data_IF_869452639322
#
_entry.id   IF_869452639322
#
_cell.length_a   1.000
_cell.length_b   1.000
_cell.length_c   1.000
_cell.angle_alpha   90.00
_cell.angle_beta   90.00
_cell.angle_gamma   90.00
#
_symmetry.space_group_name_H-M   'P 1'
#
loop_
_entity.id
_entity.type
_entity.pdbx_description
1 polymer ?
#
# COMPACT_ATOMS: atom_id res chain seq x y z
N UNK A 1 16.22 -2.74 -19.07
CA UNK A 1 16.07 -3.49 -18.03
C UNK A 1 17.09 -4.10 -17.58
N UNK A 2 18.01 -3.30 -16.43
CA UNK A 2 19.04 -4.31 -16.72
C UNK A 2 19.14 -5.25 -14.95
N UNK A 3 19.08 -6.61 -14.86
CA UNK A 3 18.87 -7.87 -13.95
C UNK A 3 19.47 -7.65 -13.44
N UNK A 4 19.80 -7.50 -12.01
CA UNK A 4 21.38 -7.81 -10.72
C UNK A 4 20.68 -9.37 -10.57
N UNK A 5 21.44 -10.18 -10.29
CA UNK A 5 21.96 -11.10 -9.88
C UNK A 5 22.70 -11.80 -9.36
N UNK A 6 22.85 -11.95 -8.03
CA UNK A 6 23.72 -12.02 -6.76
C UNK A 6 23.42 -13.27 -6.44
N UNK A 7 24.37 -14.21 -6.37
CA UNK A 7 24.56 -15.65 -6.05
C UNK A 7 24.91 -15.92 -4.92
N UNK A 8 24.93 -15.87 -3.78
CA UNK A 8 25.45 -16.12 -2.59
C UNK A 8 27.10 -17.62 -2.02
N UNK A 9 27.94 -16.54 -1.71
CA UNK A 9 29.05 -17.33 -1.37
C UNK A 9 28.80 -17.65 -0.26
N UNK A 10 29.88 -18.61 0.18
CA UNK A 10 29.38 -19.51 1.94
C UNK A 10 30.49 -18.54 2.42
N UNK A 11 29.98 -18.37 3.92
CA UNK A 11 31.66 -17.68 4.54
C UNK A 11 32.43 -18.85 5.26
N UNK A 12 33.48 -18.40 5.03
CA UNK A 12 34.57 -19.28 5.86
C UNK A 12 34.25 -19.27 7.18
N UNK A 13 34.30 -20.18 8.00
CA UNK A 13 34.58 -20.18 9.32
C UNK A 13 35.85 -20.02 9.94
N UNK A 14 36.36 -18.91 10.40
CA UNK A 14 37.46 -18.75 11.30
C UNK A 14 37.13 -18.98 12.97
N UNK A 15 38.02 -20.15 12.35
CA UNK A 15 38.68 -20.88 14.64
C UNK A 15 38.59 -19.92 15.49
N UNK A 16 37.16 -20.48 16.42
CA UNK A 16 37.53 -19.50 17.83
C UNK A 16 38.85 -19.39 18.10
N UNK A 17 39.37 -18.22 18.55
CA UNK A 17 40.79 -18.41 19.87
C UNK A 17 39.70 -18.10 21.29
N UNK A 18 40.53 -19.11 21.80
CA UNK A 18 39.80 -18.96 23.73
C UNK A 18 39.42 -18.11 24.33
N UNK A 19 38.39 -18.03 24.96
CA UNK A 19 38.14 -17.16 26.03
C UNK A 19 39.03 -16.77 27.20
N UNK A 20 39.65 -15.74 27.42
CA UNK A 20 39.95 -15.10 29.06
C UNK A 20 39.85 -14.10 28.86
N UNK A 21 39.54 -13.26 30.04
CA UNK A 21 39.27 -12.29 30.20
C UNK A 21 38.19 -11.09 29.51
N UNK A 22 37.04 -11.20 29.31
CA UNK A 22 36.06 -10.21 29.76
C UNK A 22 35.74 -9.20 30.19
N UNK A 23 36.79 -8.04 30.08
CA UNK A 23 37.10 -6.68 30.58
C UNK A 23 35.43 -6.20 29.64
N UNK A 24 34.37 -5.78 30.49
CA UNK A 24 33.22 -4.78 29.98
C UNK A 24 33.90 -3.69 29.73
N UNK A 25 34.04 -3.22 28.33
CA UNK A 25 34.56 -1.76 27.94
C UNK A 25 33.33 -0.87 27.77
N UNK A 26 33.09 -0.04 27.46
CA UNK A 26 31.83 0.72 27.60
C UNK A 26 31.78 0.90 25.70
N UNK A 27 30.61 0.10 25.48
CA UNK A 27 29.88 0.11 23.97
C UNK A 27 30.28 1.33 23.06
N UNK A 28 29.77 2.54 23.99
CA UNK A 28 30.51 3.59 23.23
C UNK A 28 31.81 3.98 22.82
N UNK A 29 32.76 3.76 23.39
CA UNK A 29 34.43 3.23 23.26
C UNK A 29 34.67 2.44 22.50
N UNK A 30 34.31 1.10 21.78
CA UNK A 30 34.07 -0.15 21.01
C UNK A 30 34.54 0.35 19.72
N UNK A 31 35.52 0.59 18.90
CA UNK A 31 35.92 0.10 17.49
C UNK A 31 35.21 -0.46 17.03
N UNK A 32 34.71 -1.49 17.37
CA UNK A 32 34.42 -2.40 15.99
C UNK A 32 32.69 -1.86 16.01
N UNK A 33 32.01 -1.30 16.70
CA UNK A 33 30.67 -0.91 16.80
C UNK A 33 30.55 0.51 15.97
N UNK A 34 30.10 0.19 14.91
CA UNK A 34 30.05 1.37 13.54
C UNK A 34 28.80 2.16 14.13
N UNK A 35 28.73 3.59 14.47
CA UNK A 35 27.68 4.01 14.83
C UNK A 35 27.72 5.35 13.71
N UNK A 36 26.27 5.10 13.49
CA UNK A 36 25.57 5.63 12.23
C UNK A 36 24.56 4.75 11.81
N UNK A 37 23.75 5.72 10.84
CA UNK A 37 23.08 5.11 9.79
C UNK A 37 23.19 4.67 7.93
N UNK A 38 23.21 3.33 7.85
CA UNK A 38 23.82 2.27 7.25
C UNK A 38 23.53 2.89 5.45
N UNK A 39 22.77 4.16 4.93
CA UNK A 39 22.11 4.51 3.76
C UNK A 39 23.08 5.55 3.34
N UNK A 40 24.17 6.07 3.70
CA UNK A 40 25.30 7.21 3.36
C UNK A 40 26.45 6.41 3.13
N UNK A 41 26.98 5.03 3.20
CA UNK A 41 27.82 4.26 2.59
C UNK A 41 28.24 3.63 1.34
N UNK A 42 28.00 4.67 0.13
CA UNK A 42 27.51 4.39 -1.28
C UNK A 42 29.57 4.90 -1.17
N UNK A 43 30.34 3.72 -1.59
CA UNK A 43 31.54 3.92 -2.33
C UNK A 43 32.02 4.92 -3.04
N UNK A 44 32.94 5.60 -2.01
CA UNK A 44 33.87 6.10 -2.58
C UNK A 44 35.33 5.74 -2.64
N UNK A 45 35.52 5.41 -4.15
CA UNK A 45 36.64 5.38 -4.88
C UNK A 45 37.73 6.19 -4.03
N UNK A 46 38.97 5.44 -4.14
CA UNK A 46 40.02 6.35 -4.20
C UNK A 46 40.29 7.61 -5.20
N UNK A 47 40.40 8.55 -4.31
CA UNK A 47 40.99 9.84 -5.30
C UNK A 47 41.36 10.84 -4.20
N UNK A 48 42.66 11.28 -4.25
CA UNK A 48 43.82 12.12 -3.51
C UNK A 48 42.80 13.25 -3.91
N UNK A 49 41.93 14.31 -3.61
CA UNK A 49 41.38 15.39 -3.22
C UNK A 49 40.97 15.45 -1.70
N UNK A 50 42.08 16.05 -1.25
CA UNK A 50 41.68 17.14 -0.25
C UNK A 50 39.91 18.28 0.38
N UNK A 51 39.44 16.86 1.19
CA UNK A 51 38.50 17.19 1.43
C UNK A 51 38.27 18.60 1.86
N UNK A 52 37.91 19.76 2.22
CA UNK A 52 37.63 20.97 2.70
C UNK A 52 37.45 21.20 4.20
N UNK A 53 36.50 20.11 4.25
CA UNK A 53 35.99 20.29 5.67
C UNK A 53 37.11 19.53 6.55
N UNK A 54 38.06 18.58 5.93
CA UNK A 54 38.83 17.78 6.88
C UNK A 54 40.08 18.60 6.89
N UNK A 55 40.20 19.43 6.08
CA UNK A 55 41.40 20.59 6.72
C UNK A 55 41.24 21.28 7.36
N UNK A 56 39.90 21.83 7.47
CA UNK A 56 39.20 22.99 8.44
C UNK A 56 39.27 22.93 10.08
N UNK A 57 38.83 20.84 9.58
CA UNK A 57 39.27 20.55 11.32
C UNK A 57 40.51 20.02 11.80
N UNK A 58 41.32 19.81 10.99
CA UNK A 58 43.09 19.47 11.49
C UNK A 58 43.39 21.21 11.81
N UNK A 59 43.16 22.06 11.04
CA UNK A 59 43.30 23.69 11.59
C UNK A 59 42.97 23.92 12.47
N UNK A 60 41.54 23.70 13.09
CA UNK A 60 40.82 24.42 14.58
C UNK A 60 41.45 22.86 15.80
N UNK A 61 42.16 21.78 15.03
CA UNK A 61 42.78 21.26 15.86
C UNK A 61 43.96 21.67 16.49
N UNK A 62 44.86 22.09 15.37
CA UNK A 62 46.03 22.37 15.77
C UNK A 62 46.33 24.12 15.99
N UNK A 63 45.13 24.78 16.12
CA UNK A 63 45.10 25.96 16.44
C UNK A 63 44.70 25.82 18.25
N UNK A 64 43.82 24.75 18.46
CA UNK A 64 43.97 24.56 19.84
C UNK A 64 44.65 23.62 20.33
N UNK A 65 45.83 23.58 19.61
CA UNK A 65 47.05 22.35 20.40
C UNK A 65 47.66 24.10 20.94
N UNK A 66 47.82 24.99 19.94
CA UNK A 66 48.88 26.21 20.23
C UNK A 66 48.67 26.71 21.58
N UNK A 67 46.84 27.42 21.49
CA UNK A 67 46.45 27.69 22.46
C UNK A 67 46.75 27.02 23.83
N UNK A 68 46.90 25.40 24.07
CA UNK A 68 46.95 24.98 25.31
C UNK A 68 48.44 24.84 25.49
N UNK A 69 49.51 25.09 24.50
CA UNK A 69 50.87 24.93 24.94
C UNK A 69 51.13 26.37 24.98
N UNK A 70 50.38 27.92 24.94
CA UNK A 70 50.60 29.10 25.03
C UNK A 70 50.14 29.14 26.62
N UNK A 71 48.75 28.59 26.87
CA UNK A 71 48.26 28.49 28.66
C UNK A 71 49.52 27.84 29.23
N UNK A 72 50.11 26.50 28.95
CA UNK A 72 51.15 25.75 29.79
C UNK A 72 52.20 26.59 29.87
N UNK A 73 52.50 27.48 29.09
CA UNK A 73 53.65 28.53 28.93
C UNK A 73 53.19 29.62 30.07
N UNK A 74 52.30 30.23 30.30
CA UNK A 74 51.98 31.57 30.93
C UNK A 74 51.71 30.80 32.58
N UNK A 75 51.25 29.57 32.39
CA UNK A 75 51.38 29.10 34.15
C UNK A 75 52.43 28.79 34.95
N UNK A 76 53.33 28.93 33.64
CA UNK A 76 55.05 28.79 34.78
C UNK A 76 54.99 29.93 35.35
N UNK A 77 55.58 30.22 37.12
CA UNK A 77 56.33 30.81 37.45
C UNK A 77 57.98 31.44 37.00
N UNK A 78 57.83 32.25 35.90
CA UNK A 78 59.39 32.62 35.72
C UNK A 78 60.38 33.49 36.83
N UNK A 79 61.07 32.69 36.99
CA UNK A 79 62.21 33.24 37.81
C UNK A 79 62.96 34.47 37.14
N UNK A 80 62.96 35.72 37.61
CA UNK A 80 63.00 36.91 37.17
C UNK A 80 64.46 36.65 36.27
N UNK A 81 64.46 37.47 34.84
CA UNK A 81 65.71 37.54 34.14
C UNK A 81 67.11 37.97 35.19
N UNK A 82 68.09 37.70 34.68
CA UNK A 82 68.92 37.70 35.24
C UNK A 82 69.69 39.37 35.01
N UNK A 83 69.99 39.97 35.99
CA UNK A 83 70.54 41.62 35.12
C UNK A 83 72.08 41.26 34.82
N UNK A 84 71.63 42.01 34.02
CA UNK A 84 73.28 42.28 32.94
C UNK A 84 74.10 43.47 33.58
N UNK A 85 75.46 42.72 34.29
CA UNK A 85 76.28 43.16 34.41
C UNK A 85 76.81 42.24 36.06
N UNK A 86 75.86 41.17 36.18
CA UNK A 86 76.80 40.77 37.30
C UNK A 86 77.11 39.30 37.35
N UNK A 87 78.04 38.57 37.51
CA UNK A 87 78.66 37.61 37.92
C UNK A 87 78.17 36.77 38.83
N UNK A 88 76.84 35.64 38.94
CA UNK A 88 76.22 34.98 39.83
C UNK A 88 77.08 34.24 40.15
N UNK A 89 77.44 34.08 41.25
CA UNK A 89 78.54 32.54 41.67
C UNK A 89 77.71 32.08 42.97
N UNK A 90 77.53 30.91 42.38
CA UNK A 90 77.03 29.84 43.44
C UNK A 90 77.53 29.78 44.87
N UNK A 91 77.28 30.21 46.03
CA UNK A 91 77.53 30.24 47.27
C UNK A 91 77.60 28.60 47.66
N UNK A 92 79.01 28.15 48.00
CA UNK A 92 79.35 27.02 48.06
C UNK A 92 79.22 27.13 49.37
N UNK A 93 78.48 27.30 50.35
CA UNK A 93 78.39 27.04 51.86
C UNK A 93 78.71 26.05 52.29
N UNK A 94 79.40 25.42 51.79
CA UNK A 94 80.24 23.53 51.72
C UNK A 94 81.44 23.68 52.79
N UNK A 95 82.37 24.53 52.42
CA UNK A 95 83.78 24.03 52.60
C UNK A 95 84.58 25.01 53.31
N UNK A 96 84.08 26.15 53.23
CA UNK A 96 84.75 27.50 54.14
C UNK A 96 83.79 27.79 55.49
N UNK A 97 83.02 27.06 55.96
CA UNK A 97 82.75 26.80 57.53
C UNK A 97 83.45 26.10 58.14
N UNK A 98 84.16 24.83 57.93
CA UNK A 98 84.87 24.31 58.44
C UNK A 98 86.25 24.53 58.75
N UNK A 99 86.40 25.63 58.18
CA UNK A 99 88.17 26.38 58.72
C UNK A 99 87.94 27.49 59.69
N UNK A 100 86.93 27.69 60.02
CA UNK A 100 86.83 28.89 61.30
C UNK A 100 86.07 28.29 62.69
N UNK A 101 86.42 26.90 62.95
CA UNK A 101 85.81 26.40 63.77
C UNK A 101 87.00 25.99 64.96
N UNK A 102 87.18 26.93 66.17
CA UNK A 102 87.79 26.70 67.12
C UNK A 102 87.46 25.75 67.92
N UNK A 103 88.28 24.92 68.23
CA UNK A 103 87.77 23.90 68.99
C UNK A 103 88.23 24.18 70.97
N UNK A 104 87.82 25.00 71.57
CA UNK A 104 88.00 25.54 72.67
C UNK A 104 87.96 24.46 73.60
N UNK A 105 89.40 23.63 73.91
CA UNK A 105 89.03 22.31 74.75
C UNK A 105 89.61 22.88 76.21
N UNK A 106 88.68 23.62 77.17
CA UNK A 106 88.94 24.31 78.62
C UNK A 106 88.32 23.29 79.08
N UNK A 107 88.92 22.23 80.20
CA UNK A 107 88.17 21.22 80.79
C UNK A 107 88.60 22.29 82.50
N UNK A 108 87.28 22.65 82.64
CA UNK A 108 87.10 23.50 83.66
C UNK A 108 86.99 22.46 85.00
N UNK A 109 88.20 22.57 86.16
CA UNK A 109 87.75 21.72 87.52
C UNK A 109 86.63 22.57 88.53
N UNK A 110 85.53 21.24 88.64
CA UNK A 110 84.90 21.96 89.30
C UNK A 110 85.47 21.89 90.89
N UNK A 111 85.08 22.50 91.89
CA UNK A 111 85.36 22.26 93.06
C UNK A 111 83.90 22.79 93.78
N UNK A 112 83.17 21.97 94.77
CA UNK A 112 82.07 21.79 94.91
C UNK A 112 82.61 22.85 96.59
N UNK A 113 81.68 24.05 96.35
CA UNK A 113 81.98 24.58 97.69
C UNK A 113 80.22 24.88 97.98
N UNK A 114 79.59 23.95 99.28
CA UNK A 114 78.53 24.08 99.91
C UNK A 114 78.80 25.63 101.04
N UNK A 115 77.94 26.34 101.09
CA UNK A 115 77.55 27.08 101.77
C UNK A 115 76.56 27.33 102.60
N UNK A 116 76.05 27.05 103.72
CA UNK A 116 74.80 27.08 104.48
C UNK A 116 74.32 28.67 104.35
N UNK A 117 73.54 28.64 103.62
CA UNK A 117 71.97 29.97 103.85
C UNK A 117 71.09 29.51 104.17
N UNK A 118 70.99 30.98 105.60
CA UNK A 118 69.73 30.71 105.70
C UNK A 118 68.26 30.47 105.42
N UNK A 119 67.73 30.22 106.42
CA UNK A 119 65.75 28.96 105.78
C UNK A 119 65.47 30.38 105.48
N UNK A 120 65.45 30.91 104.26
CA UNK A 120 64.70 31.68 102.88
C UNK A 120 62.93 31.22 103.45
N UNK A 121 62.06 32.51 104.08
CA UNK A 121 61.10 32.57 104.23
C UNK A 121 60.42 33.02 103.08
N UNK A 122 59.26 32.30 102.45
CA UNK A 122 58.94 32.59 101.24
C UNK A 122 58.32 33.89 101.22
N UNK A 123 58.89 35.34 100.00
CA UNK A 123 58.39 35.88 99.70
C UNK A 123 56.99 35.67 99.28
N UNK A 124 55.65 36.58 99.54
CA UNK A 124 54.51 36.67 98.45
C UNK A 124 55.21 37.31 97.29
N UNK A 125 54.06 36.28 96.52
CA UNK A 125 54.43 37.01 94.88
C UNK A 125 54.70 38.28 94.58
N UNK A 126 55.25 38.65 94.57
CA UNK A 126 55.36 40.26 94.02
C UNK A 126 54.25 40.78 92.74
N UNK A 127 53.60 41.58 93.04
CA UNK A 127 52.23 41.81 92.08
C UNK A 127 52.93 42.24 90.42
N UNK A 128 52.28 41.60 89.55
CA UNK A 128 52.83 41.93 88.06
C UNK A 128 52.42 43.13 87.77
N UNK A 129 53.98 43.78 87.21
CA UNK A 129 53.72 45.23 87.14
C UNK A 129 53.37 45.17 85.59
N UNK A 130 52.21 45.87 85.60
CA UNK A 130 51.09 45.37 84.18
C UNK A 130 51.30 47.48 83.98
N UNK A 131 52.25 47.57 83.03
CA UNK A 131 52.68 49.11 82.70
C UNK A 131 51.17 49.76 81.87
N UNK A 132 50.85 50.64 82.79
CA UNK A 132 49.48 51.37 81.66
C UNK A 132 49.73 51.81 80.21
N UNK A 133 48.56 51.41 79.66
CA UNK A 133 48.89 51.71 78.34
C UNK A 133 49.12 52.91 77.74
N UNK A 134 50.17 52.99 77.19
CA UNK A 134 50.81 54.72 76.55
C UNK A 134 50.55 54.69 75.27
N UNK A 135 49.63 55.29 75.03
CA UNK A 135 49.27 55.16 73.61
C UNK A 135 47.56 55.64 73.34
N UNK A 136 47.04 56.70 72.20
CA UNK A 136 45.77 56.87 72.18
C UNK A 136 45.52 55.90 71.05
N UNK A 137 44.40 54.93 71.62
CA UNK A 137 43.88 54.49 70.99
C UNK A 137 42.55 55.20 69.64
N UNK A 138 43.06 54.49 68.54
CA UNK A 138 42.38 55.02 67.69
C UNK A 138 41.91 54.03 67.10
N UNK A 139 40.27 54.34 66.92
CA UNK A 139 39.36 53.11 65.87
C UNK A 139 39.25 53.84 64.48
N UNK A 140 39.37 52.90 63.45
CA UNK A 140 39.23 53.41 62.29
C UNK A 140 37.65 52.51 61.60
N UNK A 141 36.64 52.47 61.87
CA UNK A 141 35.43 52.12 60.84
C UNK A 141 35.16 52.25 59.43
N UNK A 142 35.08 51.56 58.37
CA UNK A 142 34.13 51.98 57.25
C UNK A 142 33.04 51.50 57.76
N UNK A 143 31.71 52.63 56.78
CA UNK A 143 30.46 52.64 57.18
C UNK A 143 29.70 52.35 55.98
N UNK A 144 28.85 51.81 55.92
CA UNK A 144 28.10 51.19 54.74
C UNK A 144 28.22 51.72 53.62
N UNK A 145 28.67 51.97 52.78
CA UNK A 145 28.61 52.47 51.75
C UNK A 145 29.71 53.41 51.61
N UNK A 146 30.89 53.68 52.04
CA UNK A 146 31.70 54.42 51.94
C UNK A 146 32.55 54.06 51.09
N UNK A 147 32.92 52.74 50.38
CA UNK A 147 33.47 52.15 49.51
C UNK A 147 32.71 51.44 48.14
N UNK A 148 31.68 51.81 48.12
CA UNK A 148 30.86 51.46 46.84
C UNK A 148 31.25 52.31 45.42
N UNK A 149 31.56 51.52 44.62
CA UNK A 149 31.38 52.07 43.34
C UNK A 149 30.82 51.74 42.84
N UNK A 150 29.91 52.51 42.05
CA UNK A 150 28.56 52.21 41.20
C UNK A 150 28.77 51.95 39.50
N UNK A 151 29.91 52.11 39.40
CA UNK A 151 30.26 51.91 37.77
C UNK A 151 30.82 50.39 37.86
N UNK A 152 31.45 50.14 38.90
CA UNK A 152 31.85 48.92 39.14
C UNK A 152 30.56 47.67 39.59
N UNK A 153 29.81 48.06 40.21
CA UNK A 153 28.82 47.45 40.93
C UNK A 153 27.52 47.01 39.74
N UNK A 154 26.91 48.08 39.31
CA UNK A 154 26.21 47.85 38.16
C UNK A 154 26.59 47.14 37.11
N UNK A 155 27.83 46.79 36.45
CA UNK A 155 28.18 46.27 35.40
C UNK A 155 27.29 44.54 35.31
N UNK A 156 27.75 43.88 36.40
CA UNK A 156 26.74 42.21 36.58
C UNK A 156 25.25 42.42 36.26
N UNK A 157 24.79 43.60 36.71
CA UNK A 157 23.23 43.63 36.39
C UNK A 157 23.07 44.32 35.01
N UNK A 158 23.82 45.16 34.45
CA UNK A 158 23.62 45.78 33.44
C UNK A 158 24.17 44.27 32.57
N UNK A 159 24.92 43.22 32.31
CA UNK A 159 25.43 42.28 31.48
C UNK A 159 24.23 41.37 31.84
N UNK A 160 23.15 40.91 32.35
CA UNK A 160 22.63 40.17 32.66
C UNK A 160 21.27 40.58 32.17
N UNK A 161 21.05 42.15 32.36
CA UNK A 161 19.82 42.84 31.58
C UNK A 161 19.65 42.41 30.19
N UNK A 162 21.03 43.13 29.66
CA UNK A 162 20.90 43.13 28.47
C UNK A 162 21.50 42.11 27.48
N UNK A 163 21.84 41.05 28.29
CA UNK A 163 21.91 39.50 27.96
C UNK A 163 20.81 38.94 27.61
N UNK A 164 19.96 38.57 28.38
CA UNK A 164 18.27 38.30 28.58
C UNK A 164 17.62 38.97 28.16
N UNK A 165 17.32 40.37 27.69
CA UNK A 165 17.03 41.24 26.68
C UNK A 165 17.28 40.49 25.19
N UNK A 166 18.08 40.79 24.78
CA UNK A 166 18.84 40.07 23.77
C UNK A 166 18.37 38.86 23.35
N UNK A 167 18.58 38.04 24.55
CA UNK A 167 18.61 36.28 23.91
C UNK A 167 16.92 36.31 23.51
N UNK A 168 15.97 36.26 25.09
CA UNK A 168 14.70 37.12 24.76
C UNK A 168 14.02 37.58 23.09
N UNK A 169 14.37 38.65 22.53
CA UNK A 169 13.97 39.15 21.46
C UNK A 169 14.81 38.50 19.86
N UNK A 170 15.52 37.81 20.52
CA UNK A 170 16.01 36.52 19.33
C UNK A 170 15.63 35.44 19.46
N UNK A 171 14.93 34.70 20.54
CA UNK A 171 14.18 33.46 20.80
C UNK A 171 12.63 33.68 20.32
N UNK A 172 11.91 34.98 20.24
CA UNK A 172 11.16 35.55 20.05
C UNK A 172 10.74 35.91 18.41
N UNK A 173 11.85 36.61 17.73
CA UNK A 173 11.90 36.52 16.31
C UNK A 173 12.41 35.29 15.56
N UNK A 174 13.01 34.36 16.03
CA UNK A 174 12.91 33.01 15.84
C UNK A 174 11.59 32.57 15.60
N UNK A 175 10.73 32.39 16.82
CA UNK A 175 9.73 31.46 16.66
C UNK A 175 8.56 32.13 15.87
N UNK A 176 8.89 33.64 15.35
CA UNK A 176 7.93 34.59 14.82
C UNK A 176 8.01 33.85 13.32
N UNK A 177 9.39 34.23 13.08
CA UNK A 177 9.31 33.37 11.67
C UNK A 177 9.16 31.58 11.73
N UNK A 178 9.34 30.89 12.58
CA UNK A 178 9.15 29.66 11.89
C UNK A 178 7.59 29.46 11.84
N UNK A 179 6.62 30.31 12.96
CA UNK A 179 5.21 30.22 12.73
C UNK A 179 4.70 30.99 11.65
N UNK A 180 5.33 31.81 10.63
CA UNK A 180 5.22 32.64 9.25
C UNK A 180 5.42 31.31 8.60
N UNK A 181 7.04 30.50 8.66
CA UNK A 181 6.81 29.68 7.26
C UNK A 181 5.96 28.45 7.97
N UNK A 182 5.51 27.97 8.42
CA UNK A 182 4.56 26.75 9.06
C UNK A 182 3.16 27.27 8.66
N UNK A 183 2.74 28.79 8.85
CA UNK A 183 1.75 29.09 8.31
C UNK A 183 1.88 29.42 6.50
N UNK A 184 2.42 29.79 5.82
CA UNK A 184 2.85 29.61 4.22
C UNK A 184 2.70 28.20 4.28
N UNK A 185 3.40 27.20 4.54
CA UNK A 185 3.58 25.65 3.88
C UNK A 185 1.73 25.55 4.35
N UNK A 186 1.20 25.69 5.37
CA UNK A 186 -0.48 25.09 5.36
C UNK A 186 -1.23 25.59 4.49
N UNK A 187 -0.74 26.75 4.50
CA UNK A 187 -1.18 27.67 3.26
C UNK A 187 -1.76 27.00 1.94
N UNK A 188 -0.52 26.83 1.48
CA UNK A 188 0.28 26.06 -0.04
C UNK A 188 -0.22 24.68 0.00
N UNK A 189 -0.03 24.21 1.11
CA UNK A 189 -0.67 22.97 1.16
C UNK A 189 -2.59 22.54 1.42
N UNK A 190 -3.33 23.18 1.98
CA UNK A 190 -4.47 23.48 1.71
C UNK A 190 -4.99 24.21 0.34
N UNK A 191 -4.24 24.34 0.01
CA UNK A 191 -4.99 25.34 -1.38
C UNK A 191 -4.47 24.08 -2.60
N UNK A 192 -3.32 23.56 -2.81
CA UNK A 192 -3.19 21.99 -3.40
C UNK A 192 -4.25 21.23 -3.25
N UNK A 193 -5.13 20.87 -1.73
CA UNK A 193 -5.49 19.94 -1.17
C UNK A 193 -6.80 20.30 -2.40
N UNK A 194 -7.37 21.13 -1.78
CA UNK A 194 -8.86 21.90 -2.10
C UNK A 194 -8.91 21.83 -3.63
N UNK A 195 -7.53 22.35 -4.80
CA UNK A 195 -7.51 21.89 -5.92
C UNK A 195 -7.93 20.50 -6.30
N UNK A 196 -6.94 19.86 -5.87
CA UNK A 196 -7.42 18.30 -6.11
C UNK A 196 -8.51 17.94 -5.73
N UNK A 197 -9.01 17.97 -4.19
CA UNK A 197 -10.43 17.70 -4.18
C UNK A 197 -11.60 18.39 -5.32
N UNK A 198 -11.70 19.14 -5.77
CA UNK A 198 -12.27 19.79 -6.79
C UNK A 198 -12.40 19.24 -7.98
N UNK A 199 -10.94 18.96 -8.17
CA UNK A 199 -10.69 17.91 -9.81
C UNK A 199 -11.12 16.21 -9.60
N UNK A 200 -11.15 16.37 -8.56
CA UNK A 200 -11.51 14.19 -8.21
C UNK A 200 -13.07 14.38 -8.50
N UNK A 201 -13.72 15.48 -7.80
CA UNK A 201 -15.59 15.93 -8.23
C UNK A 201 -15.43 15.27 -9.18
N UNK A 202 -15.05 17.00 -10.32
CA UNK A 202 -14.98 17.01 -11.61
C UNK A 202 -15.02 15.55 -12.44
N UNK A 203 -14.05 14.78 -11.99
CA UNK A 203 -13.53 13.57 -12.63
C UNK A 203 -14.68 12.48 -12.35
N UNK A 204 -15.04 12.06 -10.79
CA UNK A 204 -16.13 11.42 -10.38
C UNK A 204 -17.43 11.74 -11.02
N UNK A 205 -17.77 12.89 -11.23
CA UNK A 205 -19.16 13.28 -11.88
C UNK A 205 -18.97 12.89 -13.04
N UNK A 206 -18.11 13.01 -14.05
CA UNK A 206 -18.09 12.60 -15.28
C UNK A 206 -17.74 11.05 -15.48
N UNK A 207 -17.37 10.75 -14.47
CA UNK A 207 -16.90 9.05 -14.44
C UNK A 207 -18.67 8.45 -14.40
N UNK A 208 -19.33 9.26 -13.32
CA UNK A 208 -20.93 8.89 -13.13
C UNK A 208 -21.84 9.08 -14.21
N UNK A 209 -21.65 10.20 -14.89
CA UNK A 209 -22.18 10.22 -16.72
C UNK A 209 -21.88 9.32 -17.62
N UNK A 210 -20.76 8.71 -17.65
CA UNK A 210 -20.40 7.87 -18.43
C UNK A 210 -20.95 6.54 -18.05
N UNK A 211 -20.95 6.27 -16.53
CA UNK A 211 -21.52 5.07 -16.03
C UNK A 211 -22.79 4.63 -16.40
N UNK A 212 -24.00 5.86 -15.92
CA UNK A 212 -25.52 5.68 -16.36
C UNK A 212 -25.10 5.58 -17.91
N UNK A 213 -24.55 6.33 -18.80
CA UNK A 213 -24.71 5.85 -20.53
C UNK A 213 -24.40 4.73 -20.85
N UNK A 214 -22.92 4.33 -20.64
CA UNK A 214 -22.82 3.11 -20.78
C UNK A 214 -24.02 2.06 -20.16
N UNK A 215 -24.38 2.04 -18.78
CA UNK A 215 -25.51 0.86 -18.97
C UNK A 215 -26.80 0.99 -19.25
N UNK A 216 -27.49 2.39 -19.83
CA UNK A 216 -28.58 2.58 -20.62
C UNK A 216 -28.09 1.58 -22.36
N UNK A 217 -27.07 2.11 -22.59
CA UNK A 217 -26.81 0.94 -24.01
C UNK A 217 -26.34 -0.25 -24.03
N UNK A 218 -26.30 -0.90 -22.79
CA UNK A 218 -26.08 -2.11 -22.85
C UNK A 218 -27.23 -2.65 -22.60
N UNK A 219 -28.32 -1.98 -21.20
CA UNK A 219 -29.86 -2.55 -21.33
C UNK A 219 -30.43 -2.23 -23.21
N UNK A 220 -30.24 -1.24 -23.13
CA UNK A 220 -30.55 -1.59 -24.99
C UNK A 220 -29.95 -2.20 -25.94
N UNK A 221 -28.64 -2.50 -25.90
CA UNK A 221 -28.14 -3.66 -26.88
C UNK A 221 -29.17 -4.80 -26.59
N UNK A 222 -29.06 -5.68 -24.96
CA UNK A 222 -30.23 -6.65 -24.08
C UNK A 222 -30.93 -6.88 -25.15
N UNK A 223 -31.94 -5.94 -25.01
CA UNK A 223 -32.96 -5.59 -25.83
C UNK A 223 -33.12 -6.12 -27.00
N UNK A 224 -32.20 -5.38 -27.99
CA UNK A 224 -32.03 -5.55 -29.20
C UNK A 224 -31.61 -7.01 -29.51
N UNK A 225 -30.71 -7.80 -28.42
CA UNK A 225 -30.39 -8.89 -28.76
C UNK A 225 -31.60 -10.03 -28.69
N UNK A 226 -32.46 -9.64 -27.44
CA UNK A 226 -33.06 -10.56 -27.07
C UNK A 226 -34.28 -10.69 -28.23
N UNK A 227 -34.93 -9.50 -28.53
CA UNK A 227 -35.66 -9.23 -30.10
C UNK A 227 -34.73 -10.40 -31.19
N UNK A 228 -33.99 -10.26 -31.56
CA UNK A 228 -33.15 -10.62 -32.38
C UNK A 228 -33.34 -12.38 -32.26
N UNK A 229 -33.23 -12.47 -31.38
CA UNK A 229 -33.48 -14.29 -30.64
C UNK A 229 -34.81 -14.74 -31.03
N UNK A 230 -35.78 -13.99 -30.40
CA UNK A 230 -37.18 -14.32 -30.67
C UNK A 230 -37.66 -14.23 -31.95
N UNK A 231 -37.10 -13.28 -33.28
CA UNK A 231 -37.22 -13.31 -34.37
C UNK A 231 -36.49 -14.21 -35.23
N UNK A 232 -35.46 -14.61 -34.81
CA UNK A 232 -34.87 -15.60 -35.35
C UNK A 232 -35.16 -17.12 -35.28
N UNK A 233 -35.78 -17.46 -34.18
CA UNK A 233 -36.94 -18.04 -33.35
C UNK A 233 -38.12 -18.64 -34.18
N UNK A 234 -38.98 -17.26 -34.38
CA UNK A 234 -40.35 -16.96 -35.63
C UNK A 234 -39.91 -17.54 -36.88
N UNK A 235 -38.43 -17.38 -37.59
CA UNK A 235 -37.82 -17.08 -38.71
C UNK A 235 -37.73 -18.86 -38.60
N UNK A 236 -36.92 -19.44 -38.06
CA UNK A 236 -36.85 -20.62 -37.86
C UNK A 236 -37.85 -21.82 -38.04
N UNK A 237 -38.87 -21.33 -37.32
CA UNK A 237 -40.30 -22.12 -36.89
C UNK A 237 -40.92 -22.04 -38.42
N UNK A 238 -41.17 -20.66 -38.58
CA UNK A 238 -41.94 -20.68 -40.21
C UNK A 238 -40.90 -21.56 -41.42
N UNK A 239 -39.83 -21.39 -41.36
CA UNK A 239 -39.52 -22.54 -42.71
C UNK A 239 -39.69 -23.53 -42.00
N UNK A 240 -39.05 -24.37 -40.77
CA UNK A 240 -39.48 -25.65 -40.47
C UNK A 240 -40.95 -25.73 -40.92
N UNK A 241 -41.72 -24.94 -40.58
CA UNK A 241 -43.21 -25.70 -40.67
C UNK A 241 -43.65 -25.69 -42.47
N UNK A 242 -43.23 -24.78 -43.00
CA UNK A 242 -43.16 -24.86 -44.10
C UNK A 242 -42.54 -26.16 -45.26
N UNK A 243 -40.92 -26.68 -45.02
CA UNK A 243 -40.89 -27.44 -44.97
C UNK A 243 -41.11 -28.61 -44.71
N UNK A 244 -41.61 -28.88 -43.83
CA UNK A 244 -42.84 -30.39 -42.95
C UNK A 244 -43.45 -30.10 -43.94
N UNK A 245 -44.53 -29.17 -43.75
CA UNK A 245 -45.60 -29.43 -44.71
C UNK A 245 -45.50 -29.58 -45.84
N UNK A 246 -44.85 -29.07 -46.70
CA UNK A 246 -44.00 -29.32 -48.56
C UNK A 246 -44.21 -30.39 -48.34
N UNK A 247 -43.11 -31.62 -47.62
CA UNK A 247 -43.08 -32.52 -47.74
C UNK A 247 -44.37 -33.57 -47.06
N UNK A 248 -44.82 -33.43 -45.75
CA UNK A 248 -46.32 -33.67 -45.68
C UNK A 248 -47.47 -34.26 -46.23
N UNK A 249 -47.92 -33.00 -47.17
CA UNK A 249 -48.81 -33.04 -47.64
C UNK A 249 -49.03 -34.17 -48.93
N UNK A 250 -48.09 -34.09 -49.86
CA UNK A 250 -47.74 -35.20 -51.07
C UNK A 250 -47.94 -36.36 -50.23
N UNK A 251 -47.36 -36.61 -49.67
CA UNK A 251 -47.04 -38.03 -48.36
C UNK A 251 -48.32 -38.08 -48.10
N UNK A 252 -49.46 -37.46 -47.41
CA UNK A 252 -50.49 -38.24 -46.66
C UNK A 252 -51.93 -37.78 -47.96
N UNK A 253 -51.53 -37.10 -49.57
CA UNK A 253 -52.54 -37.36 -50.39
C UNK A 253 -52.20 -38.59 -51.45
N UNK A 254 -51.00 -39.24 -51.10
CA UNK A 254 -50.37 -39.70 -51.92
C UNK A 254 -51.04 -41.17 -51.24
N UNK A 255 -50.69 -41.22 -49.87
CA UNK A 255 -51.01 -42.24 -48.80
C UNK A 255 -52.72 -42.83 -49.11
N UNK A 256 -53.67 -41.48 -48.93
CA UNK A 256 -55.30 -41.28 -49.35
C UNK A 256 -55.76 -41.77 -50.61
N UNK A 257 -55.03 -41.69 -51.76
CA UNK A 257 -54.85 -42.18 -52.99
C UNK A 257 -54.52 -43.75 -52.89
N UNK A 258 -53.89 -44.20 -52.05
CA UNK A 258 -53.24 -46.05 -52.54
C UNK A 258 -54.32 -46.29 -51.71
N UNK A 259 -54.60 -45.84 -50.64
CA UNK A 259 -56.27 -45.89 -49.60
C UNK A 259 -57.35 -46.40 -50.63
N UNK A 260 -57.69 -45.40 -51.52
CA UNK A 260 -59.19 -45.65 -52.59
C UNK A 260 -59.72 -44.46 -51.95
N UNK A 261 -59.32 -43.33 -51.02
CA UNK A 261 -60.48 -42.43 -50.81
C UNK A 261 -60.72 -41.35 -51.61
N UNK A 262 -59.55 -40.79 -52.83
CA UNK A 262 -59.90 -40.13 -53.43
C UNK A 262 -60.46 -41.09 -54.79
N UNK A 263 -61.78 -40.94 -55.50
CA UNK A 263 -62.56 -41.59 -56.18
C UNK A 263 -61.64 -40.36 -57.77
N UNK A 264 -62.00 -41.40 -58.97
CA UNK A 264 -62.11 -40.74 -60.11
C UNK A 264 -63.61 -39.92 -60.18
N UNK A 265 -63.83 -39.16 -60.71
CA UNK A 265 -65.09 -38.17 -60.64
C UNK A 265 -65.85 -38.93 -61.91
N UNK A 266 -65.14 -39.70 -62.65
CA UNK A 266 -65.59 -40.22 -64.14
C UNK A 266 -65.91 -41.51 -63.55
N UNK A 267 -65.12 -42.15 -62.80
CA UNK A 267 -65.41 -43.41 -62.41
C UNK A 267 -66.71 -43.65 -61.63
N UNK A 268 -66.95 -42.60 -60.64
CA UNK A 268 -68.28 -42.75 -59.94
C UNK A 268 -69.11 -42.57 -61.08
N UNK A 269 -69.01 -41.93 -61.88
CA UNK A 269 -70.53 -40.92 -62.52
C UNK A 269 -70.28 -42.13 -63.25
N UNK A 270 -69.50 -42.99 -64.19
CA UNK A 270 -69.64 -44.03 -64.92
C UNK A 270 -70.79 -45.23 -64.51
N UNK A 271 -69.89 -45.67 -62.43
CA UNK A 271 -70.75 -46.45 -61.94
C UNK A 271 -72.34 -46.29 -60.65
N UNK A 272 -72.27 -44.85 -60.89
CA UNK A 272 -73.49 -44.15 -60.27
C UNK A 272 -74.55 -43.98 -61.42
N UNK A 273 -73.98 -43.35 -62.38
CA UNK A 273 -75.18 -43.08 -62.81
C UNK A 273 -75.04 -43.77 -64.67
N UNK A 274 -74.31 -44.20 -65.64
CA UNK A 274 -74.24 -44.85 -66.18
C UNK A 274 -74.45 -46.17 -66.75
N UNK A 275 -74.24 -47.07 -65.97
CA UNK A 275 -74.20 -48.53 -65.62
C UNK A 275 -75.69 -48.89 -64.86
N UNK A 276 -76.29 -47.99 -64.69
CA UNK A 276 -77.82 -48.01 -63.66
C UNK A 276 -78.58 -47.81 -65.13
N UNK A 277 -78.33 -46.65 -65.90
CA UNK A 277 -78.88 -46.12 -67.23
C UNK A 277 -79.13 -47.39 -68.29
N UNK A 278 -77.57 -47.99 -68.55
CA UNK A 278 -77.75 -48.74 -69.36
C UNK A 278 -78.09 -50.13 -68.81
N UNK A 279 -78.03 -50.59 -67.61
CA UNK A 279 -78.88 -51.77 -67.08
C UNK A 279 -80.36 -51.61 -67.12
N UNK A 280 -81.12 -50.14 -66.98
CA UNK A 280 -82.32 -49.85 -67.67
C UNK A 280 -82.93 -50.20 -68.69
N UNK A 281 -81.90 -49.66 -69.58
CA UNK A 281 -82.29 -49.56 -71.29
C UNK A 281 -82.25 -51.15 -71.81
N UNK A 282 -80.94 -51.84 -71.21
CA UNK A 282 -80.99 -53.11 -71.54
C UNK A 282 -82.09 -53.76 -71.39
N UNK A 283 -82.50 -53.59 -70.31
CA UNK A 283 -83.97 -54.67 -69.67
C UNK A 283 -85.39 -54.19 -70.40
N UNK A 284 -85.04 -52.70 -70.17
CA UNK A 284 -86.24 -52.26 -71.64
C UNK A 284 -86.45 -52.95 -72.84
N UNK A 285 -85.02 -53.36 -73.11
CA UNK A 285 -85.43 -53.98 -74.88
C UNK A 285 -85.43 -55.63 -74.46
N UNK A 286 -85.24 -56.12 -73.53
CA UNK A 286 -85.64 -57.99 -72.95
C UNK A 286 -86.68 -57.41 -72.79
N UNK A 287 -87.68 -56.50 -71.71
CA UNK A 287 -89.06 -57.02 -71.83
C UNK A 287 -90.17 -56.42 -73.18
N UNK A 288 -89.50 -55.73 -74.06
CA UNK A 288 -89.77 -55.59 -75.50
C UNK A 288 -89.75 -56.91 -75.83
N UNK A 289 -88.66 -57.43 -76.03
CA UNK A 289 -88.74 -58.98 -76.68
C UNK A 289 -89.39 -59.89 -75.96
N UNK A 290 -89.72 -60.04 -74.40
CA UNK A 290 -90.49 -61.04 -74.09
C UNK A 290 -91.89 -60.58 -73.87
N UNK A 291 -92.59 -58.95 -74.07
CA UNK A 291 -93.54 -59.22 -74.67
C UNK A 291 -93.96 -59.88 -76.16
N UNK A 292 -92.90 -59.40 -77.11
CA UNK A 292 -93.19 -59.76 -78.49
C UNK A 292 -93.16 -61.08 -78.69
N UNK A 293 -92.61 -62.21 -77.85
CA UNK A 293 -92.42 -63.56 -77.53
C UNK A 293 -94.02 -63.90 -77.27
N UNK A 294 -94.08 -63.46 -76.02
CA UNK A 294 -95.63 -63.75 -75.59
C UNK A 294 -96.84 -63.43 -76.43
N UNK A 295 -97.02 -62.06 -77.29
CA UNK A 295 -97.56 -61.86 -78.32
C UNK A 295 -97.35 -63.02 -79.26
N UNK A 296 -96.27 -63.50 -79.67
CA UNK A 296 -96.05 -64.39 -80.60
C UNK A 296 -96.69 -66.04 -79.79
N UNK A 297 -96.17 -66.17 -78.88
CA UNK A 297 -97.07 -67.55 -78.13
C UNK A 297 -98.16 -67.31 -78.36
N UNK A 298 -99.52 -66.17 -77.86
CA UNK A 298 -100.26 -65.98 -77.73
C UNK A 298 -101.21 -66.16 -79.26
N UNK A 299 -100.43 -65.47 -80.31
CA UNK A 299 -101.24 -65.93 -81.61
C UNK A 299 -100.61 -67.19 -81.65
N UNK A 300 -99.51 -68.00 -81.57
CA UNK A 300 -99.91 -69.65 -81.74
C UNK A 300 -100.98 -70.35 -81.02
N UNK A 301 -101.02 -69.77 -79.76
CA UNK A 301 -102.19 -70.55 -79.09
C UNK A 301 -103.67 -70.32 -79.39
N UNK A 302 -103.72 -69.44 -80.17
CA UNK A 302 -105.19 -69.02 -81.05
C UNK A 302 -104.97 -69.81 -82.43
N UNK A 303 -104.19 -70.04 -83.29
CA UNK A 303 -103.98 -70.55 -84.05
C UNK A 303 -103.87 -71.99 -83.62
N UNK A 304 -103.72 -72.33 -82.74
CA UNK A 304 -103.87 -73.86 -82.51
C UNK A 304 -105.46 -74.36 -82.06
N UNK A 305 -105.94 -73.09 -81.14
CA UNK A 305 -107.37 -73.37 -81.21
C UNK A 305 -108.11 -73.18 -81.56
N UNK A 306 -107.78 -72.79 -82.79
CA UNK A 306 -108.92 -72.20 -84.13
C UNK A 306 -108.69 -74.03 -84.96
N UNK A 307 -107.64 -74.07 -85.39
CA UNK A 307 -107.42 -75.70 -85.82
C UNK A 307 -108.05 -76.44 -84.93
N UNK A 308 -108.00 -76.74 -83.76
CA UNK A 308 -108.74 -77.53 -82.88
C UNK A 308 -110.19 -77.79 -82.96
N UNK A 309 -110.61 -76.28 -82.76
CA UNK A 309 -112.23 -75.86 -83.34
C UNK A 309 -112.35 -76.76 -84.64
N UNK A 310 -111.70 -76.33 -85.71
CA UNK A 310 -111.90 -76.84 -87.05
C UNK A 310 -112.16 -78.21 -87.08
N UNK A 311 -111.01 -79.33 -86.16
CA UNK A 311 -110.77 -80.65 -85.93
C UNK A 311 -112.21 -81.12 -85.33
N UNK A 312 -112.72 -80.57 -84.43
CA UNK A 312 -114.04 -80.72 -83.75
C UNK A 312 -115.17 -80.35 -84.69
N UNK A 313 -115.32 -79.23 -85.38
CA UNK A 313 -116.56 -79.46 -86.57
C UNK A 313 -116.20 -80.52 -87.66
N UNK A 314 -115.12 -80.91 -88.15
CA UNK A 314 -114.92 -82.11 -88.73
C UNK A 314 -115.56 -83.62 -88.53
N UNK A 315 -115.30 -83.11 -86.82
CA UNK A 315 -116.36 -84.91 -85.76
C UNK A 315 -117.31 -84.60 -85.60
N UNK A 316 -117.72 -83.57 -85.62
CA UNK A 316 -119.48 -83.53 -85.48
C UNK A 316 -120.25 -83.37 -86.87
N UNK A 317 -119.06 -83.55 -87.71
CA UNK A 317 -120.05 -83.51 -89.20
C UNK A 317 -120.19 -84.85 -90.00
N UNK A 318 -119.49 -85.96 -89.27
CA UNK A 318 -119.68 -87.14 -89.28
C UNK A 318 -120.74 -88.16 -88.89
N UNK A 319 -121.39 -87.54 -88.38
CA UNK A 319 -122.40 -88.45 -87.29
C UNK A 319 -123.97 -88.40 -87.95
N UNK A 320 -123.83 -87.50 -89.13
CA UNK A 320 -125.33 -86.79 -89.91
C UNK A 320 -125.71 -87.62 -91.60
N UNK A 321 -124.79 -88.37 -91.62
CA UNK A 321 -124.94 -89.22 -92.73
C UNK A 321 -124.98 -90.78 -92.89
N UNK A 322 -126.06 -91.35 -92.34
CA UNK A 322 -126.25 -92.87 -92.51
C UNK A 322 -127.76 -92.28 -92.57
N UNK A 323 -128.33 -92.02 -93.73
CA UNK A 323 -129.43 -92.70 -94.05
C UNK A 323 -129.53 -92.90 -96.16
#
# INVERSE_FOLDING_TARGET
>A
MFTYSSHPKPVEIRRYRDLNQLQYGNIMYDRRVVRGNLHDQQVTSKNNNSDPGMQQRQQAYRRRAIARKQSKEQLKTKTPEAIQGRQHVVVQTGETLYSFLEELSNIIQVSEIDCQTDEFLDKPSTPLFVPAKSGVDVETQIEEGDLFDFDLEVQPVLEVLVGKTIEQSLLEVMEEEELACLRTQQRVFQELRNNELAEVQRLEEQERRYREEKERRVAQQKEVLKKEQETAEKIAARVFSQQYLAGLLPAVFSSLRRHGYFYDPVEKDISVNFLPWLIAEVNKQLDKRYTAREVLDNIIYEVTLKRLEDFKHLKFGQDCSDS
#
